data_IF_602263349026
#
_entry.id   IF_602263349026
#
_cell.length_a   1.000
_cell.length_b   1.000
_cell.length_c   1.000
_cell.angle_alpha   90.00
_cell.angle_beta   90.00
_cell.angle_gamma   90.00
#
_symmetry.space_group_name_H-M   'P 1'
#
loop_
_entity.id
_entity.type
_entity.pdbx_description
1 polymer ?
#
# COMPACT_ATOMS: atom_id res chain seq x y z
N UNK A 1 4.59 -7.21 19.62
CA UNK A 1 4.29 -6.04 19.52
C UNK A 1 4.25 -4.39 18.76
N UNK A 2 4.88 -5.36 17.56
CA UNK A 2 4.67 -4.93 15.96
C UNK A 2 5.00 -5.87 15.15
N UNK A 3 5.61 -6.89 15.19
CA UNK A 3 6.14 -8.08 14.46
C UNK A 3 4.43 -8.74 14.43
N UNK A 4 3.87 -8.83 15.22
CA UNK A 4 2.65 -9.58 14.88
C UNK A 4 1.90 -8.89 14.57
N UNK A 5 1.41 -7.40 14.39
CA UNK A 5 0.70 -6.54 13.39
C UNK A 5 1.36 -6.50 12.12
N UNK A 6 2.29 -6.81 12.00
CA UNK A 6 3.11 -6.76 10.79
C UNK A 6 2.62 -7.89 9.71
N UNK A 7 3.08 -9.10 10.61
CA UNK A 7 2.80 -10.11 10.14
C UNK A 7 1.42 -10.75 8.99
N UNK A 8 0.24 -10.12 9.41
CA UNK A 8 -0.30 -10.19 8.69
C UNK A 8 -0.58 -9.54 7.20
N UNK A 9 0.36 -8.17 7.28
CA UNK A 9 0.58 -7.20 6.09
C UNK A 9 1.67 -8.05 5.14
N UNK A 10 2.70 -8.38 5.97
CA UNK A 10 3.75 -9.16 5.35
C UNK A 10 3.00 -10.53 4.94
N UNK A 11 2.36 -11.57 5.40
CA UNK A 11 1.36 -12.69 4.95
C UNK A 11 0.59 -12.02 3.51
N UNK A 12 -0.13 -10.90 3.57
CA UNK A 12 -0.90 -10.33 2.35
C UNK A 12 -0.11 -10.15 0.99
N UNK A 13 1.20 -9.45 1.60
CA UNK A 13 2.09 -8.57 0.21
C UNK A 13 2.67 -10.25 -0.48
N UNK A 14 2.95 -11.10 0.33
CA UNK A 14 3.64 -12.51 0.16
C UNK A 14 2.65 -13.04 -0.85
N UNK A 15 1.38 -13.32 -0.10
CA UNK A 15 0.36 -13.98 -0.94
C UNK A 15 0.00 -13.43 -2.24
N UNK A 16 0.47 -12.05 -2.35
CA UNK A 16 -0.26 -10.87 -3.73
C UNK A 16 0.91 -11.04 -4.51
N UNK A 17 1.73 -10.92 -4.16
CA UNK A 17 3.54 -11.41 -4.77
C UNK A 17 3.43 -12.68 -5.69
N UNK A 18 2.58 -13.70 -5.21
CA UNK A 18 2.58 -15.23 -5.72
C UNK A 18 1.30 -15.33 -6.55
N UNK A 19 0.64 -14.51 -6.65
CA UNK A 19 -1.21 -14.16 -7.82
C UNK A 19 -0.85 -13.40 -8.79
N UNK A 20 0.00 -12.58 -8.32
CA UNK A 20 0.35 -11.64 -9.51
C UNK A 20 0.90 -11.78 -11.12
N UNK A 21 2.00 -13.10 -10.47
CA UNK A 21 2.04 -13.75 -11.84
C UNK A 21 1.24 -14.66 -12.54
N UNK A 22 0.56 -15.05 -11.93
CA UNK A 22 -0.77 -15.91 -12.94
C UNK A 22 -1.62 -14.72 -13.49
N UNK A 23 -1.63 -13.51 -14.28
CA UNK A 23 -2.11 -12.74 -15.14
C UNK A 23 -2.85 -11.94 -14.72
N UNK A 24 -3.49 -12.08 -13.71
CA UNK A 24 -4.52 -11.12 -13.12
C UNK A 24 -4.33 -9.95 -12.36
N UNK A 25 -3.18 -9.17 -12.48
CA UNK A 25 -3.54 -7.97 -11.92
C UNK A 25 -3.94 -7.18 -11.48
N UNK A 26 -5.40 -6.74 -12.48
CA UNK A 26 -6.13 -6.20 -11.87
C UNK A 26 -7.39 -6.24 -10.72
N UNK A 27 -7.72 -7.49 -10.70
CA UNK A 27 -8.74 -7.35 -10.02
C UNK A 27 -7.73 -8.14 -8.36
N UNK A 28 -6.66 -8.86 -8.41
CA UNK A 28 -5.79 -8.83 -7.31
C UNK A 28 -5.29 -7.64 -6.74
N UNK A 29 -5.04 -6.48 -7.76
CA UNK A 29 -4.90 -5.50 -7.09
C UNK A 29 -6.13 -4.75 -5.92
N UNK A 30 -7.26 -4.67 -6.82
CA UNK A 30 -8.19 -4.07 -5.87
C UNK A 30 -8.56 -4.99 -4.57
N UNK A 31 -8.68 -6.52 -4.71
CA UNK A 31 -8.64 -7.52 -3.60
C UNK A 31 -7.13 -7.14 -2.76
N UNK A 32 -6.02 -6.77 -3.22
CA UNK A 32 -4.64 -6.16 -2.00
C UNK A 32 -4.86 -5.20 -1.24
N UNK A 33 -5.61 -3.69 -2.54
CA UNK A 33 -6.21 -2.80 -1.58
C UNK A 33 -6.98 -2.72 -0.53
N UNK A 34 -8.42 -3.11 -1.61
CA UNK A 34 -9.81 -3.70 -0.01
C UNK A 34 -9.08 -3.80 1.08
N UNK A 35 -8.44 -5.09 1.27
CA UNK A 35 -7.93 -5.56 2.70
C UNK A 35 -6.59 -5.03 3.38
N UNK A 36 -5.74 -4.52 3.08
CA UNK A 36 -4.83 -3.57 2.92
C UNK A 36 -5.73 -2.67 3.85
N UNK A 37 -6.72 -1.66 3.13
CA UNK A 37 -7.36 -0.57 3.76
C UNK A 37 -8.14 -1.05 4.90
N UNK A 38 -9.04 -2.06 4.54
CA UNK A 38 -9.89 -2.78 5.51
C UNK A 38 -8.88 -3.22 7.26
N UNK A 39 -7.42 -3.92 7.08
CA UNK A 39 -6.75 -4.24 8.38
C UNK A 39 -6.23 -2.65 8.80
N UNK A 40 -5.71 -1.69 8.13
CA UNK A 40 -5.12 -0.53 8.24
C UNK A 40 -6.42 0.47 9.29
N UNK A 41 -7.53 0.10 8.78
CA UNK A 41 -8.98 0.48 9.24
C UNK A 41 -9.28 0.16 10.90
N UNK A 42 -8.68 -1.46 11.05
CA UNK A 42 -8.70 -2.08 12.05
C UNK A 42 -8.09 -1.87 13.19
N UNK A 43 -6.98 -1.61 12.66
CA UNK A 43 -5.40 -1.60 13.67
C UNK A 43 -5.39 0.21 13.19
N UNK A 44 -5.74 1.08 13.64
CA UNK A 44 -5.05 2.66 13.47
C UNK A 44 -4.01 2.85 13.92
N UNK A 45 -3.45 1.82 14.85
CA UNK A 45 -2.24 2.50 15.44
C UNK A 45 -0.66 1.93 14.74
N UNK A 46 -1.14 1.05 13.72
CA UNK A 46 -0.12 0.44 13.34
C UNK A 46 0.20 1.25 11.98
N UNK A 47 0.13 1.90 11.47
CA UNK A 47 0.52 2.61 10.81
C UNK A 47 2.06 3.64 11.48
N UNK A 48 1.38 4.58 12.47
CA UNK A 48 1.70 5.20 13.19
C UNK A 48 3.41 4.86 14.09
N UNK A 49 2.49 3.35 14.36
CA UNK A 49 4.26 2.64 14.74
C UNK A 49 5.16 2.31 13.57
N UNK A 50 4.78 2.16 12.10
CA UNK A 50 5.79 2.04 11.41
C UNK A 50 6.04 3.06 11.07
N UNK A 51 5.93 4.49 10.99
CA UNK A 51 6.52 5.69 10.89
C UNK A 51 7.42 5.76 11.59
N UNK A 52 6.68 6.02 13.18
CA UNK A 52 7.74 6.36 14.21
C UNK A 52 8.85 5.60 14.36
N UNK A 53 8.34 3.80 13.99
CA UNK A 53 9.96 2.79 13.99
C UNK A 53 11.37 3.55 12.93
N UNK A 54 10.31 4.01 11.60
CA UNK A 54 11.07 4.53 11.02
C UNK A 54 12.15 5.41 10.92
N UNK A 55 11.23 6.37 11.95
CA UNK A 55 12.28 8.20 12.36
C UNK A 55 12.76 7.73 13.84
N UNK A 56 12.63 6.32 14.12
CA UNK A 56 13.46 6.16 15.38
C UNK A 56 14.69 5.72 15.29
N UNK A 57 16.12 5.57 16.08
CA UNK A 57 17.34 5.43 15.68
C UNK A 57 17.19 3.61 14.89
N UNK A 58 17.58 3.47 13.99
CA UNK A 58 16.89 1.85 13.53
C UNK A 58 17.84 0.57 13.91
N UNK A 59 18.45 0.90 14.61
CA UNK A 59 19.33 -0.60 15.01
C UNK A 59 17.89 -1.59 15.23
N UNK A 60 16.65 -1.39 15.61
CA UNK A 60 15.93 -2.64 15.90
C UNK A 60 14.79 -2.91 14.97
N UNK A 61 15.11 -2.01 13.79
CA UNK A 61 14.19 -2.27 12.41
C UNK A 61 15.65 -2.79 11.72
N UNK A 62 16.55 -2.01 11.85
CA UNK A 62 17.49 -2.90 11.28
C UNK A 62 17.95 -4.52 11.10
N UNK A 63 17.85 -5.18 12.36
CA UNK A 63 17.49 -6.44 12.69
C UNK A 63 16.33 -7.26 12.17
N UNK A 64 15.12 -6.61 12.49
CA UNK A 64 14.06 -7.34 12.35
C UNK A 64 13.38 -7.32 11.04
N UNK A 65 13.31 -5.78 10.31
CA UNK A 65 13.20 -5.51 8.77
C UNK A 65 13.93 -6.40 8.03
N UNK A 66 15.02 -6.24 8.00
CA UNK A 66 16.48 -6.50 7.64
C UNK A 66 15.66 -7.86 6.64
N UNK A 67 15.63 -8.97 7.99
CA UNK A 67 15.43 -10.36 7.71
C UNK A 67 14.13 -10.47 6.57
N UNK A 68 13.32 -10.02 7.24
CA UNK A 68 11.60 -10.12 6.92
C UNK A 68 11.45 -9.36 5.52
N UNK A 69 11.32 -7.64 5.70
CA UNK A 69 10.88 -6.81 4.53
C UNK A 69 12.03 -7.09 3.34
N UNK A 70 12.75 -7.00 3.48
CA UNK A 70 13.70 -7.63 2.37
C UNK A 70 13.63 -8.55 1.16
N UNK A 71 13.16 -10.01 1.29
CA UNK A 71 12.56 -10.44 0.53
C UNK A 71 10.91 -10.04 -0.15
N UNK A 72 10.08 -9.36 0.76
CA UNK A 72 9.43 -8.89 0.33
C UNK A 72 9.54 -7.73 -0.17
N UNK A 73 10.46 -6.86 0.12
CA UNK A 73 10.64 -5.51 -1.30
C UNK A 73 10.88 -5.59 -2.19
N UNK A 74 11.88 -6.99 -2.61
CA UNK A 74 12.58 -7.26 -3.69
C UNK A 74 11.29 -8.05 -4.64
N UNK A 75 10.42 -8.69 -3.95
CA UNK A 75 9.13 -10.06 -4.82
C UNK A 75 8.72 -8.06 -4.91
N UNK A 76 8.04 -7.58 -4.69
CA UNK A 76 7.45 -6.38 -4.64
C UNK A 76 7.96 -5.50 -6.02
N UNK A 77 9.56 -5.38 -5.83
CA UNK A 77 10.19 -4.57 -7.03
C UNK A 77 10.20 -5.61 -8.29
N UNK A 78 10.05 -7.12 -8.59
CA UNK A 78 9.60 -7.90 -9.42
C UNK A 78 8.82 -7.59 -10.36
N UNK A 79 7.22 -7.62 -9.25
CA UNK A 79 6.38 -7.00 -9.59
C UNK A 79 6.14 -6.05 -9.93
N UNK A 80 6.43 -4.71 -9.56
CA UNK A 80 6.48 -3.63 -10.68
C UNK A 80 7.38 -3.59 -11.82
N UNK A 81 8.27 -4.06 -12.17
CA UNK A 81 9.02 -4.27 -12.94
C UNK A 81 8.03 -4.94 -14.28
N UNK A 82 7.46 -5.60 -13.42
CA UNK A 82 6.25 -7.04 -14.93
C UNK A 82 4.74 -5.78 -14.85
N UNK A 83 4.80 -4.72 -14.65
CA UNK A 83 3.87 -3.76 -14.56
C UNK A 83 4.07 -2.36 -14.68
N UNK A 84 3.35 -1.66 -15.59
CA UNK A 84 3.52 -0.17 -15.68
C UNK A 84 4.15 -0.05 -16.62
N UNK A 85 5.06 1.80 -16.90
CA UNK A 85 5.82 2.27 -17.89
C UNK A 85 7.41 2.83 -17.02
N UNK A 86 7.50 2.00 -16.40
CA UNK A 86 8.61 2.67 -15.39
C UNK A 86 9.75 1.81 -15.49
N UNK A 87 10.86 3.12 -15.13
CA UNK A 87 12.54 2.15 -15.89
C UNK A 87 13.06 1.65 -14.52
N UNK A 88 13.66 0.90 -14.10
CA UNK A 88 14.53 -0.03 -13.53
C UNK A 88 14.88 0.83 -12.14
N UNK A 89 15.35 1.86 -12.96
CA UNK A 89 15.87 3.42 -11.62
C UNK A 89 15.16 3.67 -10.71
N UNK A 90 13.81 3.98 -11.15
CA UNK A 90 12.64 4.40 -10.82
C UNK A 90 12.25 3.54 -9.62
N UNK A 91 11.73 2.41 -9.92
CA UNK A 91 10.93 0.98 -9.58
C UNK A 91 10.91 1.12 -8.03
N UNK A 92 12.46 1.43 -7.21
CA UNK A 92 12.16 1.82 -5.53
C UNK A 92 11.79 3.32 -5.44
N UNK A 93 11.53 3.81 -6.27
CA UNK A 93 11.12 5.36 -6.03
C UNK A 93 9.65 4.98 -5.57
N UNK A 94 8.70 4.47 -7.22
CA UNK A 94 7.67 4.16 -7.15
C UNK A 94 7.07 3.32 -5.85
N UNK A 95 7.63 2.43 -5.56
CA UNK A 95 7.61 1.40 -4.40
C UNK A 95 7.58 1.85 -3.05
N UNK A 96 8.40 3.23 -2.42
CA UNK A 96 7.89 3.80 -1.67
C UNK A 96 7.53 4.76 -1.48
N UNK A 97 6.76 5.61 -2.97
CA UNK A 97 5.87 5.80 -3.18
C UNK A 97 4.26 5.46 -2.57
N UNK A 98 3.93 3.76 -3.56
CA UNK A 98 2.79 3.50 -3.27
C UNK A 98 2.57 2.88 -1.51
N UNK A 99 4.15 2.76 -1.07
CA UNK A 99 3.92 2.70 0.43
C UNK A 99 3.13 3.95 1.19
N UNK A 100 3.96 4.90 0.62
CA UNK A 100 3.48 6.33 1.41
C UNK A 100 2.00 6.69 0.99
N UNK A 101 1.45 6.02 -0.28
CA UNK A 101 0.40 6.67 -0.57
C UNK A 101 -0.85 5.88 0.32
N UNK A 102 -0.47 4.59 0.76
CA UNK A 102 -1.37 3.64 1.24
C UNK A 102 -1.09 3.87 2.62
N UNK A 103 -0.08 3.84 3.62
CA UNK A 103 0.31 4.04 5.04
C UNK A 103 0.25 5.35 5.27
N UNK A 104 0.84 6.42 4.53
CA UNK A 104 0.59 7.33 5.05
C UNK A 104 -0.41 8.51 5.53
N UNK A 105 -1.33 7.86 4.55
CA UNK A 105 -2.96 8.41 5.16
C UNK A 105 -3.12 8.23 6.39
N UNK A 106 -2.95 7.26 6.55
CA UNK A 106 -3.60 6.10 8.45
C UNK A 106 -2.49 7.00 9.22
N UNK A 107 -1.12 7.20 8.88
CA UNK A 107 0.05 7.38 9.77
C UNK A 107 -0.71 8.70 10.31
N UNK A 108 -0.94 9.87 9.33
CA UNK A 108 -1.23 10.96 9.49
C UNK A 108 -3.00 11.53 9.68
N UNK A 109 -3.35 10.38 9.90
CA UNK A 109 -4.69 10.86 10.05
C UNK A 109 -5.03 12.00 11.08
N UNK A 110 -4.39 12.67 12.21
CA UNK A 110 -4.89 13.50 13.07
C UNK A 110 -4.19 14.81 12.20
N UNK A 111 -3.18 14.49 11.83
CA UNK A 111 -2.91 15.98 10.74
C UNK A 111 -3.89 16.15 10.37
N UNK A 112 -4.37 15.39 9.23
CA UNK A 112 -4.94 15.32 8.15
C UNK A 112 -6.90 16.10 8.75
N UNK A 113 -7.03 15.66 9.94
CA UNK A 113 -8.21 15.96 10.74
C UNK A 113 -8.13 17.52 11.10
N UNK A 114 -6.68 18.05 11.41
CA UNK A 114 -6.52 19.50 11.54
C UNK A 114 -6.86 20.42 10.44
N UNK A 115 -6.19 19.89 9.23
CA UNK A 115 -6.10 20.51 7.82
C UNK A 115 -7.35 20.94 7.58
N UNK A 116 -8.29 19.30 6.83
CA UNK A 116 -9.15 19.34 6.55
C UNK A 116 -10.73 19.30 6.85
N UNK A 117 -10.80 19.38 8.26
CA UNK A 117 -11.87 19.31 9.31
C UNK A 117 -12.66 18.38 9.73
N UNK A 118 -12.39 17.34 8.60
CA UNK A 118 -13.18 16.19 9.04
C UNK A 118 -12.49 14.98 9.23
N UNK A 119 -13.01 13.99 10.38
CA UNK A 119 -12.48 12.63 10.57
C UNK A 119 -12.01 12.11 9.70
N UNK A 120 -10.68 12.11 9.21
CA UNK A 120 -10.05 10.87 7.80
C UNK A 120 -10.54 9.78 8.14
N UNK A 121 -11.00 8.67 9.10
CA UNK A 121 -11.30 7.80 9.28
C UNK A 121 -12.47 7.55 9.63
N UNK A 122 -13.47 8.28 9.37
CA UNK A 122 -14.85 7.86 9.42
C UNK A 122 -15.64 7.48 8.15
N UNK A 123 -16.35 6.32 8.00
CA UNK A 123 -16.26 5.43 7.20
C UNK A 123 -16.81 6.44 5.25
N UNK A 124 -17.35 7.11 5.53
CA UNK A 124 -17.10 7.85 4.33
C UNK A 124 -16.06 8.28 4.28
N UNK A 125 -14.80 8.89 4.95
CA UNK A 125 -13.69 8.79 4.35
C UNK A 125 -12.82 7.80 3.72
N UNK A 126 -13.22 6.79 4.38
CA UNK A 126 -12.21 5.59 4.44
C UNK A 126 -12.71 5.10 3.06
N UNK A 127 -14.32 5.16 2.41
CA UNK A 127 -14.88 4.54 1.20
C UNK A 127 -14.15 5.64 -0.18
N UNK A 128 -14.10 7.05 0.39
CA UNK A 128 -13.20 7.82 -0.36
C UNK A 128 -11.36 7.24 -0.67
N UNK A 129 -10.97 7.19 0.10
CA UNK A 129 -9.62 6.64 0.39
C UNK A 129 -9.23 5.47 -0.91
N UNK A 130 -10.06 4.91 -0.04
CA UNK A 130 -10.22 2.75 -1.14
C UNK A 130 -10.07 3.44 -2.60
N UNK A 131 -11.61 3.86 -2.66
CA UNK A 131 -11.77 4.30 -4.38
C UNK A 131 -10.66 5.33 -4.88
N UNK A 132 -10.45 6.20 -4.10
CA UNK A 132 -9.07 7.20 -4.57
C UNK A 132 -7.77 6.14 -5.00
N UNK A 133 -7.27 5.21 -3.85
CA UNK A 133 -6.13 4.26 -4.01
C UNK A 133 -6.15 3.37 -5.49
N UNK A 134 -7.22 2.66 -5.62
CA UNK A 134 -7.99 1.91 -6.45
C UNK A 134 -7.21 2.48 -7.82
N UNK A 135 -8.05 3.57 -7.78
CA UNK A 135 -7.79 4.61 -9.04
C UNK A 135 -6.21 4.90 -9.29
N UNK A 136 -5.63 5.25 -8.46
CA UNK A 136 -4.17 6.20 -8.13
C UNK A 136 -3.07 5.02 -8.72
N UNK A 137 -3.14 3.94 -7.90
CA UNK A 137 -2.31 2.44 -8.21
C UNK A 137 -2.53 2.10 -9.87
N UNK A 138 -3.69 1.95 -9.70
CA UNK A 138 -4.06 1.33 -11.12
C UNK A 138 -3.51 2.38 -12.56
N UNK A 139 -3.71 3.45 -12.38
CA UNK A 139 -2.90 4.21 -12.97
C UNK A 139 -1.45 4.56 -13.02
N UNK A 140 -0.89 4.57 -12.08
CA UNK A 140 0.25 4.16 -11.65
C UNK A 140 1.16 3.07 -12.89
N UNK A 141 0.73 1.81 -12.16
CA UNK A 141 0.80 0.26 -12.70
C UNK A 141 0.39 0.18 -14.40
N UNK A 142 0.10 1.75 -14.75
CA UNK A 142 -0.64 1.05 -16.36
C UNK A 142 -1.75 -0.07 -16.26
N UNK A 143 -2.58 0.12 -15.48
CA UNK A 143 -3.55 -1.71 -15.30
C UNK A 143 -5.29 -0.78 -15.32
N UNK A 144 -5.72 -0.82 -16.42
CA UNK A 144 -6.98 -0.52 -16.54
C UNK A 144 -8.14 -1.16 -15.84
N UNK A 145 -8.65 -0.37 -14.72
CA UNK A 145 -9.83 -0.49 -13.26
C UNK A 145 -10.98 -1.02 -14.68
N UNK A 146 -11.65 -1.71 -13.77
CA UNK A 146 -13.02 -2.18 -14.52
C UNK A 146 -14.24 -0.70 -14.54
N UNK A 147 -13.36 0.20 -14.16
CA UNK A 147 -14.16 1.71 -14.26
C UNK A 147 -13.47 2.27 -15.60
N UNK A 148 -12.31 2.08 -15.30
CA UNK A 148 -11.37 3.09 -16.27
C UNK A 148 -11.76 2.54 -18.36
N UNK A 149 -12.09 0.97 -18.38
CA UNK A 149 -12.33 0.18 -19.46
C UNK A 149 -13.95 1.25 -20.05
N UNK A 150 -14.63 1.40 -18.85
CA UNK A 150 -16.36 2.02 -18.91
C UNK A 150 -16.23 3.74 -19.98
N UNK A 151 -14.97 4.24 -18.83
CA UNK A 151 -15.34 5.73 -18.60
C UNK A 151 -14.13 6.26 -20.48
N UNK A 152 -13.41 5.17 -21.00
CA UNK A 152 -12.92 5.37 -22.29
C UNK A 152 -13.89 4.80 -23.63
N UNK A 153 -15.21 4.49 -23.04
CA UNK A 153 -16.32 3.82 -24.35
C UNK A 153 -17.41 4.78 -24.40
N UNK A 154 -17.15 6.57 -23.99
CA UNK A 154 -17.95 7.59 -24.04
C UNK A 154 -17.32 8.60 -25.09
#
# INVERSE_FOLDING_TARGET
MLEGGLTPIFTLVAESGRLWRDGRADVMLETFLDRTVEHLTLHPHLPRLIQRAGLDDGRYLRSVLGRHLRPIYLEGLSVLAATGPWASDELPHLAIGLYHLIFGYFADTTLLEMVVGEDPRSPAAVTRQRRFLKAAVAQLLGVTTVRGARARRI
#
